data_IF_915868318504
#
_entry.id   IF_915868318504
#
_cell.length_a   1.000
_cell.length_b   1.000
_cell.length_c   1.000
_cell.angle_alpha   90.00
_cell.angle_beta   90.00
_cell.angle_gamma   90.00
#
_symmetry.space_group_name_H-M   'P 1'
#
loop_
_entity.id
_entity.type
_entity.pdbx_description
1 polymer ?
#
# COMPACT_ATOMS: atom_id res chain seq x y z
N UNK A 1 -4.02 66.61 -11.67
CA UNK A 1 -3.32 65.01 -11.70
C UNK A 1 -2.55 64.82 -12.89
N UNK A 2 -1.38 64.52 -12.18
CA UNK A 2 -0.53 64.64 -13.37
C UNK A 2 -0.46 63.12 -13.40
N UNK A 3 -0.41 62.08 -15.02
CA UNK A 3 -0.11 60.65 -15.07
C UNK A 3 0.88 60.43 -14.37
N UNK A 4 0.38 59.01 -13.71
CA UNK A 4 1.77 58.16 -12.81
C UNK A 4 2.34 57.36 -14.33
N UNK A 5 3.70 57.59 -14.46
CA UNK A 5 4.36 57.19 -15.57
C UNK A 5 4.96 55.67 -14.58
N UNK A 6 4.40 54.47 -14.62
CA UNK A 6 4.58 53.48 -14.04
C UNK A 6 6.10 52.79 -14.67
N UNK A 7 7.36 52.98 -14.43
CA UNK A 7 8.57 52.46 -14.74
C UNK A 7 8.58 51.10 -15.31
N UNK A 8 8.20 51.02 -16.78
CA UNK A 8 8.69 49.44 -16.98
C UNK A 8 9.46 48.73 -16.35
N UNK A 9 10.88 49.30 -15.98
CA UNK A 9 11.75 48.19 -15.49
C UNK A 9 11.28 47.67 -13.85
N UNK A 10 10.91 48.06 -13.06
CA UNK A 10 10.04 48.37 -11.68
C UNK A 10 8.98 46.94 -11.95
N UNK A 11 8.46 47.01 -13.11
CA UNK A 11 7.30 45.89 -13.48
C UNK A 11 7.85 44.51 -13.59
N UNK A 12 9.19 44.79 -14.81
CA UNK A 12 10.08 43.55 -15.14
C UNK A 12 10.49 42.71 -13.50
N UNK A 13 11.02 43.99 -12.78
CA UNK A 13 12.04 43.32 -11.70
C UNK A 13 10.83 42.60 -10.91
N UNK A 14 9.43 43.14 -10.37
CA UNK A 14 8.50 42.78 -9.35
C UNK A 14 7.71 41.52 -10.09
N UNK A 15 7.47 41.21 -11.65
CA UNK A 15 7.26 39.97 -12.11
C UNK A 15 8.53 39.27 -12.30
N UNK A 16 9.85 39.03 -12.63
CA UNK A 16 11.14 38.32 -11.95
C UNK A 16 10.70 38.33 -10.53
N UNK A 17 11.03 38.75 -9.77
CA UNK A 17 10.66 38.00 -7.94
C UNK A 17 9.45 37.16 -8.14
N UNK A 18 8.50 37.49 -8.30
CA UNK A 18 7.50 37.05 -8.14
C UNK A 18 6.94 35.80 -8.43
N UNK A 19 7.82 35.37 -9.80
CA UNK A 19 8.32 34.25 -10.61
C UNK A 19 9.50 33.20 -9.82
N UNK A 20 10.51 33.77 -9.18
CA UNK A 20 10.81 33.32 -8.39
C UNK A 20 10.82 32.81 -6.67
N UNK A 21 9.96 33.69 -6.64
CA UNK A 21 8.74 33.74 -5.29
C UNK A 21 8.33 32.19 -5.51
N UNK A 22 7.62 32.17 -6.70
CA UNK A 22 6.66 30.74 -7.27
C UNK A 22 7.78 29.67 -7.18
N UNK A 23 8.69 29.52 -8.15
CA UNK A 23 9.53 28.85 -8.50
C UNK A 23 10.21 28.39 -7.13
N UNK A 24 10.82 29.12 -6.00
CA UNK A 24 11.11 28.48 -4.48
C UNK A 24 9.83 28.20 -3.36
N UNK A 25 8.49 28.64 -3.69
CA UNK A 25 7.06 28.32 -3.14
C UNK A 25 6.63 26.77 -3.49
N UNK A 26 6.97 26.75 -4.65
CA UNK A 26 6.82 24.92 -5.44
C UNK A 26 7.72 24.34 -5.01
N UNK A 27 9.27 24.54 -4.82
CA UNK A 27 10.21 23.46 -4.26
C UNK A 27 9.49 23.35 -2.40
N UNK A 28 9.05 24.36 -2.05
CA UNK A 28 7.90 23.54 -0.72
C UNK A 28 7.08 22.86 -0.69
N UNK A 29 6.75 22.29 -1.85
CA UNK A 29 5.83 21.44 -1.80
C UNK A 29 6.67 20.40 -0.88
N UNK A 30 6.28 19.82 0.36
CA UNK A 30 6.17 18.61 1.07
C UNK A 30 7.53 17.56 0.61
N UNK A 31 8.87 18.36 0.25
CA UNK A 31 10.06 17.64 0.42
C UNK A 31 10.76 18.20 1.55
N UNK A 32 10.31 17.23 2.98
CA UNK A 32 11.06 17.99 4.42
C UNK A 32 12.13 16.96 4.14
N UNK A 33 13.13 17.38 3.87
CA UNK A 33 14.74 16.63 3.82
C UNK A 33 14.64 16.12 5.08
N UNK A 34 14.90 15.15 5.35
CA UNK A 34 14.70 14.31 6.23
C UNK A 34 16.11 14.69 7.37
N UNK A 35 17.32 14.54 6.55
CA UNK A 35 18.17 14.97 7.30
C UNK A 35 18.32 16.69 7.97
N UNK A 36 17.60 17.11 7.96
CA UNK A 36 17.11 18.77 8.33
C UNK A 36 16.26 18.73 9.59
N UNK A 37 15.95 17.85 9.29
CA UNK A 37 14.37 17.78 10.93
C UNK A 37 15.16 16.91 11.85
N UNK A 38 16.31 15.94 11.98
CA UNK A 38 17.00 15.42 13.01
C UNK A 38 17.74 16.43 14.19
N UNK A 39 18.07 17.35 13.24
CA UNK A 39 18.60 17.87 14.02
C UNK A 39 17.97 18.98 15.64
N UNK A 40 16.74 18.42 15.28
CA UNK A 40 16.26 18.94 16.93
C UNK A 40 15.08 18.42 17.52
N UNK A 41 16.01 17.73 17.92
CA UNK A 41 15.13 16.22 18.81
C UNK A 41 15.43 16.33 20.57
N UNK A 42 14.35 16.94 21.33
CA UNK A 42 14.86 17.05 22.70
C UNK A 42 15.12 15.49 23.33
N UNK A 43 16.11 16.08 24.44
CA UNK A 43 16.59 14.73 24.83
C UNK A 43 15.76 13.72 25.81
N UNK A 44 14.57 14.02 26.37
CA UNK A 44 13.68 12.96 26.38
C UNK A 44 12.72 12.26 25.42
N UNK A 45 12.78 12.35 24.31
CA UNK A 45 12.46 11.84 23.30
C UNK A 45 13.26 10.42 22.21
N UNK A 46 14.69 11.11 22.68
CA UNK A 46 15.68 10.00 22.42
C UNK A 46 15.66 8.45 23.23
N UNK A 47 15.58 7.53 22.78
CA UNK A 47 15.41 6.05 22.98
C UNK A 47 16.45 6.03 24.37
N UNK A 48 16.62 5.71 25.51
CA UNK A 48 17.45 5.23 26.65
C UNK A 48 17.90 4.16 26.34
N UNK A 49 19.21 3.96 26.16
CA UNK A 49 20.16 2.94 25.60
C UNK A 49 20.05 1.74 26.54
N UNK A 50 18.59 0.77 26.77
CA UNK A 50 18.95 -0.34 27.75
C UNK A 50 18.31 0.12 29.07
N UNK A 51 16.55 -0.27 28.41
CA UNK A 51 16.19 -0.47 30.20
C UNK A 51 15.36 -1.63 30.15
N UNK A 52 15.01 -2.29 31.31
CA UNK A 52 14.40 -3.88 30.82
C UNK A 52 13.14 -3.91 30.89
N UNK A 53 12.48 -4.83 30.42
CA UNK A 53 11.14 -4.56 30.53
C UNK A 53 10.49 -4.40 31.76
N UNK A 54 9.66 -3.77 31.83
CA UNK A 54 8.88 -3.75 33.00
C UNK A 54 7.63 -4.70 32.89
N UNK A 55 7.39 -5.53 34.03
CA UNK A 55 6.70 -6.89 34.20
C UNK A 55 4.86 -6.52 34.75
N UNK A 56 4.05 -6.42 33.17
CA UNK A 56 3.09 -6.70 33.42
C UNK A 56 2.74 -7.48 34.29
N UNK A 57 1.43 -7.00 34.87
CA UNK A 57 0.15 -7.94 35.56
C UNK A 57 -0.42 -9.05 34.69
N UNK A 58 -0.71 -10.28 34.74
CA UNK A 58 -1.80 -10.72 34.03
C UNK A 58 -2.98 -10.42 34.04
N UNK A 59 -3.87 -9.91 32.89
CA UNK A 59 -5.32 -10.08 32.35
C UNK A 59 -6.02 -10.69 32.97
N UNK A 60 -6.85 -10.52 33.34
CA UNK A 60 -8.40 -11.71 33.48
C UNK A 60 -8.73 -12.37 32.96
N UNK A 61 -8.97 -13.58 32.74
CA UNK A 61 -9.37 -14.28 31.64
C UNK A 61 -11.12 -13.75 31.27
N UNK A 62 -11.59 -14.35 29.97
CA UNK A 62 -12.84 -13.96 29.43
C UNK A 62 -13.83 -15.03 30.03
N UNK A 63 -14.99 -14.58 30.47
CA UNK A 63 -16.31 -15.17 30.74
C UNK A 63 -16.44 -16.66 30.07
N UNK A 64 -16.61 -17.78 30.45
CA UNK A 64 -17.00 -18.85 29.56
C UNK A 64 -18.30 -19.08 28.77
N UNK A 65 -18.71 -19.32 27.96
CA UNK A 65 -19.51 -19.66 27.27
C UNK A 65 -20.51 -20.52 27.39
N UNK A 66 -22.07 -20.47 27.96
CA UNK A 66 -22.65 -21.40 28.06
C UNK A 66 -23.70 -22.26 26.34
N UNK A 67 -23.54 -23.44 26.54
CA UNK A 67 -23.76 -23.95 25.03
C UNK A 67 -25.34 -24.22 24.99
N UNK A 68 -25.94 -23.85 23.52
CA UNK A 68 -26.99 -24.22 23.41
C UNK A 68 -27.04 -26.08 22.37
N UNK A 69 -28.76 -26.54 23.20
CA UNK A 69 -29.12 -27.97 22.86
C UNK A 69 -29.02 -28.37 21.25
N UNK A 70 -28.67 -29.50 20.71
CA UNK A 70 -28.38 -30.12 19.29
C UNK A 70 -28.92 -30.19 18.01
N UNK A 71 -28.48 -29.71 17.17
CA UNK A 71 -29.18 -30.44 15.95
C UNK A 71 -28.85 -31.40 15.40
N UNK A 72 -30.13 -32.69 14.62
CA UNK A 72 -28.93 -33.35 14.16
C UNK A 72 -28.47 -33.75 12.96
N UNK A 73 -27.59 -34.66 12.80
CA UNK A 73 -26.34 -34.67 12.07
C UNK A 73 -26.74 -35.17 10.53
N UNK A 74 -25.67 -35.25 9.26
CA UNK A 74 -25.86 -35.87 8.47
C UNK A 74 -24.76 -36.67 8.86
N UNK A 75 -24.51 -37.40 7.57
CA UNK A 75 -24.11 -39.42 7.76
C UNK A 75 -22.20 -38.96 7.63
N UNK A 76 -22.05 -39.98 8.45
CA UNK A 76 -20.26 -40.27 8.93
C UNK A 76 -19.17 -39.93 7.59
N UNK A 77 -18.49 -39.21 7.68
CA UNK A 77 -17.66 -39.48 6.76
C UNK A 77 -15.88 -39.80 8.02
N UNK A 78 -15.58 -40.76 7.51
CA UNK A 78 -14.25 -41.19 8.61
C UNK A 78 -13.00 -40.24 9.49
N UNK A 79 -13.19 -40.32 10.99
CA UNK A 79 -12.07 -39.13 11.21
C UNK A 79 -11.35 -39.41 10.72
N UNK A 80 -10.29 -38.19 10.14
CA UNK A 80 -8.86 -37.41 10.29
C UNK A 80 -8.59 -37.20 11.10
N UNK A 81 -7.79 -37.81 11.83
CA UNK A 81 -7.04 -36.87 13.08
C UNK A 81 -6.80 -35.48 12.73
N UNK A 82 -7.22 -34.74 13.95
CA UNK A 82 -7.04 -33.00 13.31
C UNK A 82 -5.02 -33.18 13.57
N UNK A 83 -4.77 -32.56 12.53
CA UNK A 83 -3.11 -32.30 12.15
C UNK A 83 -3.20 -31.12 13.76
N UNK A 84 -2.27 -31.13 14.33
CA UNK A 84 -1.49 -30.05 15.68
C UNK A 84 -1.47 -28.93 14.12
N UNK A 85 -1.95 -28.35 15.21
CA UNK A 85 -1.69 -27.00 14.36
C UNK A 85 -0.42 -26.08 13.83
N UNK A 86 0.00 -26.44 12.91
CA UNK A 86 1.20 -26.00 12.33
C UNK A 86 1.53 -24.57 12.84
N UNK A 87 2.33 -24.91 13.86
CA UNK A 87 3.10 -24.03 14.20
C UNK A 87 3.60 -22.69 13.09
N UNK A 88 2.70 -22.00 12.33
CA UNK A 88 3.37 -20.68 11.64
C UNK A 88 4.84 -20.55 12.15
N UNK A 89 5.77 -21.16 10.70
CA UNK A 89 7.43 -20.78 11.02
C UNK A 89 7.29 -19.60 11.17
N UNK A 90 8.28 -19.45 12.41
CA UNK A 90 8.69 -18.18 12.89
C UNK A 90 9.78 -17.72 12.11
N UNK A 91 9.77 -16.95 11.00
CA UNK A 91 10.73 -16.36 10.42
C UNK A 91 11.24 -15.64 11.43
N UNK A 92 12.64 -15.56 11.14
CA UNK A 92 13.72 -15.31 12.02
C UNK A 92 14.32 -14.12 11.87
N UNK A 93 13.77 -12.92 13.09
CA UNK A 93 13.77 -11.48 12.50
C UNK A 93 15.34 -10.97 12.28
N UNK A 94 15.27 -10.33 10.99
CA UNK A 94 16.39 -9.74 9.98
C UNK A 94 16.25 -8.24 10.13
N UNK A 95 17.34 -7.75 10.69
CA UNK A 95 17.33 -6.19 10.73
C UNK A 95 17.31 -5.35 9.68
N UNK A 96 17.45 -5.81 8.57
CA UNK A 96 18.42 -5.74 6.91
C UNK A 96 18.07 -6.83 6.18
N UNK A 97 17.23 -6.65 5.09
CA UNK A 97 16.12 -7.13 3.69
C UNK A 97 17.13 -6.77 2.55
N UNK A 98 17.93 -5.36 2.74
CA UNK A 98 18.22 -5.16 1.46
C UNK A 98 20.14 -4.75 1.50
N UNK A 99 20.45 -5.58 2.08
CA UNK A 99 22.59 -5.78 2.43
C UNK A 99 22.79 -4.82 1.37
N UNK A 100 23.01 -4.77 -0.05
CA UNK A 100 23.63 -3.85 -1.27
C UNK A 100 22.84 -2.32 -1.49
N UNK A 101 21.72 -1.83 -0.71
CA UNK A 101 21.29 -0.95 -1.09
C UNK A 101 21.93 0.16 0.68
N UNK A 102 21.97 -0.75 1.44
CA UNK A 102 22.39 -0.30 2.86
C UNK A 102 23.91 0.19 2.86
N UNK A 103 24.61 -0.73 1.97
CA UNK A 103 25.85 -0.51 0.99
C UNK A 103 26.06 0.97 0.38
N UNK A 104 24.94 1.38 0.27
CA UNK A 104 25.37 2.37 -1.06
C UNK A 104 24.79 2.03 -2.84
N UNK A 105 24.77 0.65 -2.94
CA UNK A 105 25.18 -0.40 -3.94
C UNK A 105 23.54 -0.81 -4.29
N UNK A 106 22.71 0.05 -5.23
CA UNK A 106 21.66 -0.18 -5.64
C UNK A 106 21.93 -0.78 -7.05
N UNK A 107 21.68 -2.75 -7.12
CA UNK A 107 21.69 -3.41 -8.21
C UNK A 107 20.96 -2.67 -9.73
N UNK A 108 21.69 -2.65 -10.84
CA UNK A 108 21.00 -2.55 -12.04
C UNK A 108 19.17 -3.12 -13.01
N UNK A 109 18.63 -2.28 -12.85
CA UNK A 109 16.84 -2.92 -12.97
C UNK A 109 17.56 -3.84 -14.91
N UNK A 110 16.80 -4.55 -15.03
CA UNK A 110 16.87 -5.61 -16.11
C UNK A 110 16.52 -4.41 -17.57
N UNK A 111 17.73 -4.19 -18.19
CA UNK A 111 17.43 -3.12 -19.55
C UNK A 111 16.17 -2.87 -20.24
N UNK A 112 15.59 -4.18 -20.41
CA UNK A 112 14.54 -5.04 -20.84
C UNK A 112 13.01 -4.37 -19.87
N UNK A 113 12.83 -4.68 -18.60
CA UNK A 113 12.20 -3.80 -17.90
C UNK A 113 11.95 -2.18 -18.01
N UNK A 114 12.96 -1.75 -18.54
CA UNK A 114 13.13 0.02 -19.12
C UNK A 114 12.34 0.26 -20.08
N UNK A 115 10.97 1.03 -19.95
CA UNK A 115 10.52 1.51 -20.92
C UNK A 115 11.08 2.51 -21.41
N UNK A 116 11.61 3.03 -22.60
CA UNK A 116 11.79 4.20 -23.41
C UNK A 116 10.97 5.11 -23.46
N UNK A 117 10.90 6.41 -23.89
CA UNK A 117 9.90 7.16 -23.95
C UNK A 117 8.78 7.31 -23.73
N UNK A 118 8.04 7.05 -22.77
CA UNK A 118 6.77 7.27 -22.20
C UNK A 118 6.49 8.42 -21.53
N UNK A 119 5.87 9.44 -22.31
CA UNK A 119 4.74 10.31 -21.92
C UNK A 119 3.77 10.47 -21.32
N UNK A 120 3.20 9.46 -20.81
CA UNK A 120 2.56 9.10 -19.82
C UNK A 120 2.99 9.31 -18.57
N UNK A 121 2.07 9.94 -17.34
CA UNK A 121 2.72 9.72 -15.87
C UNK A 121 2.05 8.42 -15.61
N UNK A 122 2.31 7.79 -14.25
CA UNK A 122 2.54 6.85 -13.76
C UNK A 122 2.33 6.79 -12.26
N UNK A 123 1.96 7.50 -11.57
CA UNK A 123 1.85 7.80 -10.13
C UNK A 123 1.47 6.65 -9.27
N UNK A 124 2.30 5.82 -8.99
CA UNK A 124 1.97 4.83 -8.02
C UNK A 124 2.03 5.34 -6.84
N UNK A 125 1.07 5.20 -5.73
CA UNK A 125 0.53 5.13 -4.54
C UNK A 125 1.04 4.21 -3.65
N UNK A 126 1.22 3.69 -2.81
CA UNK A 126 1.41 2.57 -1.57
C UNK A 126 1.35 3.26 -0.35
N UNK A 127 0.55 3.03 0.06
CA UNK A 127 -0.03 2.84 1.68
C UNK A 127 1.18 2.65 2.49
N UNK A 128 1.60 2.51 3.22
CA UNK A 128 2.08 2.40 4.66
C UNK A 128 1.57 2.34 6.08
N UNK A 129 0.99 1.50 6.45
CA UNK A 129 0.97 1.30 8.25
C UNK A 129 1.34 0.50 9.32
N UNK A 130 2.03 -0.82 8.88
CA UNK A 130 3.09 -1.61 9.33
C UNK A 130 3.64 -2.38 9.06
N UNK A 131 4.62 -3.31 9.09
CA UNK A 131 5.53 -3.85 8.64
C UNK A 131 6.83 -3.40 7.60
N UNK A 132 7.08 -3.03 8.02
CA UNK A 132 8.46 -2.06 7.12
C UNK A 132 8.84 -3.05 5.96
N UNK A 133 9.31 -4.59 6.38
CA UNK A 133 9.98 -4.97 5.63
C UNK A 133 9.34 -5.65 4.35
N UNK A 134 8.08 -5.81 4.49
CA UNK A 134 7.07 -5.46 3.61
C UNK A 134 6.95 -4.68 2.61
N UNK A 135 6.52 -3.44 2.73
CA UNK A 135 7.06 -2.38 2.04
C UNK A 135 8.06 -2.18 1.67
N UNK A 136 9.00 -2.35 2.67
CA UNK A 136 10.85 -2.19 1.05
C UNK A 136 10.50 -3.39 0.10
N UNK A 137 10.23 -4.68 0.14
CA UNK A 137 10.14 -5.63 -0.48
C UNK A 137 9.19 -5.25 -1.97
N UNK A 138 7.86 -4.58 -1.31
CA UNK A 138 7.04 -3.95 -2.66
C UNK A 138 7.65 -2.77 -3.28
N UNK A 139 7.96 -2.20 -2.35
CA UNK A 139 8.46 -1.12 -3.40
C UNK A 139 9.84 -1.60 -4.16
N UNK A 140 10.93 -2.39 -3.46
CA UNK A 140 12.09 -2.77 -4.53
C UNK A 140 11.62 -3.51 -5.65
N UNK A 141 10.53 -3.96 -5.86
CA UNK A 141 9.78 -5.48 -6.73
C UNK A 141 9.68 -4.80 -7.80
N UNK A 142 8.34 -3.09 -7.30
CA UNK A 142 8.00 -2.51 -8.55
C UNK A 142 9.53 -1.89 -9.13
N UNK A 143 10.41 -1.38 -8.47
CA UNK A 143 11.99 -0.62 -9.05
C UNK A 143 12.31 -1.59 -10.09
N UNK A 144 12.83 -2.80 -9.57
CA UNK A 144 12.84 -4.14 -10.48
C UNK A 144 12.28 -4.67 -11.59
N UNK A 145 11.14 -4.21 -11.08
CA UNK A 145 9.78 -4.67 -12.33
C UNK A 145 10.12 -3.11 -13.81
N UNK A 146 11.40 -2.24 -13.28
CA UNK A 146 11.29 -1.30 -13.99
C UNK A 146 10.41 0.59 -13.67
N UNK A 147 9.31 0.21 -13.04
CA UNK A 147 8.35 1.31 -12.64
C UNK A 147 9.73 2.80 -12.02
N UNK A 148 9.03 3.82 -12.44
CA UNK A 148 9.98 4.87 -12.24
C UNK A 148 10.15 4.84 -11.41
N UNK A 149 11.09 5.52 -9.87
CA UNK A 149 10.92 5.86 -8.89
C UNK A 149 10.91 7.25 -8.29
N UNK A 150 10.67 8.06 -9.12
CA UNK A 150 10.13 9.22 -9.32
C UNK A 150 8.64 9.76 -9.09
N UNK A 151 8.08 8.17 -9.84
CA UNK A 151 6.87 8.12 -9.81
C UNK A 151 6.23 7.33 -8.78
N UNK A 152 7.05 7.05 -7.72
CA UNK A 152 6.40 5.90 -6.63
C UNK A 152 6.46 6.79 -5.60
N UNK A 153 5.15 6.71 -4.76
CA UNK A 153 4.71 7.97 -3.59
C UNK A 153 4.33 6.69 -2.49
N UNK A 154 5.34 6.67 -1.32
CA UNK A 154 5.01 5.66 -0.24
C UNK A 154 4.08 6.90 0.95
N UNK A 155 2.97 6.04 1.18
CA UNK A 155 2.27 7.01 1.73
C UNK A 155 2.05 6.80 3.49
N UNK A 156 2.97 7.45 4.19
CA UNK A 156 3.40 6.79 5.45
C UNK A 156 1.70 7.23 6.07
N UNK A 157 1.02 6.05 6.40
CA UNK A 157 -0.10 6.12 7.60
C UNK A 157 0.14 5.25 8.59
N UNK A 158 1.24 5.48 9.20
CA UNK A 158 1.79 4.86 10.60
C UNK A 158 1.28 5.55 11.75
N UNK A 159 0.52 6.88 11.77
CA UNK A 159 0.35 7.29 12.65
C UNK A 159 1.00 7.86 13.48
N UNK A 160 2.74 7.61 13.36
CA UNK A 160 3.34 7.92 14.76
C UNK A 160 3.83 9.80 14.69
N UNK A 161 3.08 10.38 13.79
CA UNK A 161 3.38 12.04 13.53
C UNK A 161 4.36 12.30 12.82
N UNK A 162 5.85 12.54 13.28
CA UNK A 162 6.84 12.59 12.70
C UNK A 162 8.04 11.65 13.05
N UNK A 163 7.61 10.65 14.01
CA UNK A 163 8.55 9.90 14.72
C UNK A 163 9.55 9.03 13.33
N UNK A 164 8.86 8.72 12.28
CA UNK A 164 9.59 7.92 10.91
C UNK A 164 10.44 8.98 10.79
N UNK A 165 10.12 10.39 10.51
CA UNK A 165 10.64 11.13 10.04
C UNK A 165 12.06 11.77 10.73
N UNK A 166 11.98 11.82 11.81
CA UNK A 166 12.73 11.88 12.80
C UNK A 166 14.22 10.69 13.48
N UNK A 167 13.33 9.98 12.46
CA UNK A 167 14.55 8.70 12.60
C UNK A 167 14.39 7.92 14.49
N UNK A 168 13.28 8.62 15.37
CA UNK A 168 13.13 7.73 16.31
C UNK A 168 12.51 6.69 16.87
N UNK A 169 12.43 5.66 16.01
CA UNK A 169 11.75 4.57 16.30
C UNK A 169 12.30 3.55 15.51
N UNK A 170 12.70 2.74 16.02
CA UNK A 170 13.93 1.18 15.99
C UNK A 170 13.28 0.48 14.82
N UNK A 171 14.17 -0.32 13.63
CA UNK A 171 13.33 -1.57 13.07
C UNK A 171 12.26 -2.57 13.70
N UNK A 172 12.37 -3.02 14.85
CA UNK A 172 11.67 -4.00 15.77
C UNK A 172 10.18 -3.14 16.00
N UNK A 173 9.77 -1.96 15.79
CA UNK A 173 8.52 -1.25 15.61
C UNK A 173 7.64 -1.39 14.78
N UNK A 174 6.19 -2.10 14.79
CA UNK A 174 5.85 -2.34 13.72
C UNK A 174 5.24 -1.01 13.24
N UNK A 175 5.42 0.32 13.86
CA UNK A 175 5.23 1.35 12.60
C UNK A 175 6.57 2.20 12.25
N UNK A 176 7.67 1.40 11.98
CA UNK A 176 8.70 2.32 11.43
C UNK A 176 8.64 2.51 10.42
N UNK A 177 9.29 3.37 9.80
CA UNK A 177 9.18 3.59 8.11
C UNK A 177 10.65 4.25 7.84
N UNK A 178 11.45 3.65 6.89
CA UNK A 178 12.89 4.10 6.83
C UNK A 178 12.86 5.32 5.61
N UNK A 179 12.63 6.21 6.30
CA UNK A 179 11.76 7.68 4.72
C UNK A 179 13.78 8.07 4.50
N UNK A 180 15.00 7.70 5.04
CA UNK A 180 16.10 7.69 4.42
C UNK A 180 16.62 6.44 2.84
N UNK A 181 16.17 4.96 3.61
CA UNK A 181 16.20 4.52 2.25
C UNK A 181 15.05 4.59 1.20
N UNK A 182 13.91 5.25 1.41
CA UNK A 182 13.31 5.18 0.61
C UNK A 182 13.79 6.67 -0.74
N UNK A 183 14.02 7.77 0.31
CA UNK A 183 14.52 8.52 -0.92
C UNK A 183 16.16 8.31 -1.36
N UNK A 184 16.87 7.26 -0.60
CA UNK A 184 18.36 6.77 -1.56
C UNK A 184 17.53 5.43 -2.51
N UNK A 185 16.38 5.13 -2.71
CA UNK A 185 15.40 4.68 -3.67
C UNK A 185 15.32 5.43 -4.68
N UNK A 186 15.40 7.08 -4.44
CA UNK A 186 14.32 7.51 -5.25
C UNK A 186 12.99 7.56 -5.17
N UNK A 187 12.34 7.17 -3.89
CA UNK A 187 11.19 7.23 -3.88
C UNK A 187 10.39 8.31 -3.01
N UNK A 188 9.38 8.83 -2.83
CA UNK A 188 8.91 9.80 -2.20
C UNK A 188 8.53 9.52 -1.38
N UNK A 189 8.25 10.30 -0.16
CA UNK A 189 7.07 9.69 0.95
C UNK A 189 6.26 10.87 1.09
N UNK A 190 5.17 11.11 1.59
CA UNK A 190 4.14 11.82 1.77
C UNK A 190 3.56 11.48 3.06
N UNK A 191 3.34 12.10 3.69
CA UNK A 191 2.85 11.56 5.56
C UNK A 191 0.91 12.11 5.55
N UNK A 192 0.21 10.98 6.43
CA UNK A 192 -1.05 11.81 6.67
C UNK A 192 -1.00 12.54 7.87
N UNK A 193 -1.62 13.02 8.36
CA UNK A 193 -1.51 13.92 9.39
C UNK A 193 -1.68 13.38 10.81
N UNK A 194 -2.75 11.94 10.61
CA UNK A 194 -3.08 11.02 11.39
C UNK A 194 -2.82 9.80 10.81
N UNK A 195 -3.38 8.60 11.81
CA UNK A 195 -3.62 7.08 11.25
C UNK A 195 -5.29 7.28 10.38
N UNK A 196 -5.10 6.97 9.28
CA UNK A 196 -6.42 7.04 8.59
C UNK A 196 -6.84 5.86 8.39
N UNK A 197 -8.27 5.08 8.30
CA UNK A 197 -8.86 4.09 8.19
C UNK A 197 -8.70 3.75 6.29
N UNK A 198 -8.88 2.87 6.03
CA UNK A 198 -8.81 2.23 4.63
C UNK A 198 -9.70 2.89 4.20
N UNK A 199 -10.53 3.49 4.06
CA UNK A 199 -11.58 4.14 3.17
C UNK A 199 -10.79 5.75 3.43
N UNK A 200 -10.64 6.46 4.68
CA UNK A 200 -10.19 7.32 4.89
C UNK A 200 -8.69 7.55 3.94
N UNK A 201 -7.93 6.61 3.85
CA UNK A 201 -6.65 6.39 2.83
C UNK A 201 -7.08 6.30 1.70
N UNK A 202 -7.72 5.84 1.41
CA UNK A 202 -8.56 5.91 -0.58
C UNK A 202 -8.35 7.55 -0.89
N UNK A 203 -9.74 7.75 0.28
CA UNK A 203 -10.19 9.45 -0.10
C UNK A 203 -8.87 10.40 -0.15
N UNK A 204 -7.75 10.05 0.90
CA UNK A 204 -6.32 10.52 0.92
C UNK A 204 -5.92 10.83 -0.47
N UNK A 205 -5.82 9.58 -1.07
CA UNK A 205 -5.33 9.43 -2.29
C UNK A 205 -5.71 9.88 -3.33
N UNK A 206 -7.06 10.25 -3.47
CA UNK A 206 -8.02 10.55 -4.55
C UNK A 206 -8.15 12.32 -4.30
N UNK A 207 -7.51 12.82 -2.96
CA UNK A 207 -7.64 14.34 -2.76
C UNK A 207 -6.00 14.71 -3.51
N UNK A 208 -4.53 13.91 -2.94
CA UNK A 208 -3.94 13.95 -3.48
C UNK A 208 -3.51 13.77 -5.09
N UNK A 209 -4.18 12.85 -5.83
CA UNK A 209 -4.55 12.93 -7.31
C UNK A 209 -4.94 14.62 -7.55
N UNK A 210 -6.05 15.04 -6.95
CA UNK A 210 -6.77 16.01 -7.14
C UNK A 210 -5.97 17.52 -7.39
N UNK A 211 -5.39 17.24 -6.30
CA UNK A 211 -3.93 18.43 -5.64
C UNK A 211 -2.93 18.87 -6.42
N UNK A 212 -2.40 17.47 -7.01
CA UNK A 212 -2.04 17.13 -8.40
C UNK A 212 -2.03 17.35 -9.70
N UNK A 213 -3.57 17.96 -10.18
CA UNK A 213 -4.51 17.44 -11.29
C UNK A 213 -3.85 16.53 -12.01
N UNK A 214 -3.92 15.26 -11.47
CA UNK A 214 -3.97 13.89 -11.50
C UNK A 214 -5.38 13.40 -12.61
N UNK A 215 -5.53 12.92 -13.65
CA UNK A 215 -7.19 12.65 -14.18
C UNK A 215 -6.71 11.33 -13.70
N UNK A 216 -5.98 10.39 -13.14
CA UNK A 216 -5.89 9.29 -12.96
C UNK A 216 -4.50 8.71 -12.20
N UNK A 217 -4.85 7.63 -11.63
CA UNK A 217 -2.93 7.47 -10.63
C UNK A 217 -3.13 5.60 -10.41
N UNK A 218 -2.04 5.11 -10.20
CA UNK A 218 -1.87 3.50 -9.67
C UNK A 218 -2.00 3.52 -8.50
N UNK A 219 -2.55 2.71 -7.77
CA UNK A 219 -2.19 2.39 -6.23
C UNK A 219 -2.23 0.95 -5.88
N UNK A 220 -1.03 0.59 -4.73
CA UNK A 220 -1.04 -1.02 -4.64
C UNK A 220 -1.05 -0.89 -3.26
N UNK A 221 -1.25 -2.56 -2.78
CA UNK A 221 -0.89 -2.82 -1.34
C UNK A 221 0.57 -2.77 -0.95
N UNK A 222 0.88 -2.98 0.07
CA UNK A 222 2.34 -2.93 0.93
C UNK A 222 2.93 -4.32 0.96
N UNK A 223 2.06 -4.89 0.41
CA UNK A 223 2.31 -6.74 1.17
C UNK A 223 2.24 -7.49 -0.27
N UNK A 224 2.61 -7.04 -1.14
CA UNK A 224 2.75 -7.77 -2.61
C UNK A 224 4.17 -7.76 -2.68
N UNK A 225 4.45 -8.55 -4.19
CA UNK A 225 5.93 -8.79 -4.82
C UNK A 225 5.75 -8.91 -6.17
N UNK A 226 5.80 -7.70 -7.20
CA UNK A 226 5.39 -7.59 -8.52
C UNK A 226 6.67 -8.36 -9.05
N UNK A 227 6.38 -8.98 -10.04
CA UNK A 227 7.90 -9.53 -10.89
C UNK A 227 7.51 -9.55 -12.36
N UNK A 228 8.35 -9.22 -13.63
CA UNK A 228 7.84 -9.51 -15.16
C UNK A 228 7.98 -10.57 -15.37
N UNK A 229 6.82 -10.63 -16.61
CA UNK A 229 7.22 -12.43 -16.39
C UNK A 229 8.10 -12.97 -17.28
N UNK A 230 9.17 -13.39 -17.22
CA UNK A 230 10.78 -13.86 -18.23
C UNK A 230 10.34 -14.88 -19.28
N UNK A 231 8.99 -15.57 -18.63
CA UNK A 231 8.46 -17.07 -19.44
C UNK A 231 8.45 -16.47 -21.05
N UNK A 232 7.86 -14.75 -21.55
CA UNK A 232 7.54 -14.59 -22.58
C UNK A 232 8.68 -15.20 -23.56
N UNK A 233 7.87 -15.72 -24.80
CA UNK A 233 9.07 -15.27 -25.98
C UNK A 233 10.03 -13.97 -25.94
N UNK A 234 11.05 -14.72 -26.01
CA UNK A 234 11.87 -13.33 -26.13
C UNK A 234 11.77 -12.19 -27.14
N UNK A 235 11.37 -12.19 -27.97
CA UNK A 235 10.70 -10.89 -29.24
C UNK A 235 8.96 -10.38 -28.95
N UNK A 236 8.69 -10.92 -28.18
CA UNK A 236 7.13 -10.43 -27.15
C UNK A 236 6.97 -10.33 -25.73
N UNK A 237 8.37 -10.02 -25.15
CA UNK A 237 8.69 -10.17 -23.99
C UNK A 237 8.22 -8.50 -23.65
N UNK A 238 7.30 -8.20 -22.44
CA UNK A 238 6.91 -7.21 -22.21
C UNK A 238 7.27 -7.05 -20.46
N UNK A 239 8.22 -6.23 -20.19
CA UNK A 239 8.03 -5.71 -18.78
C UNK A 239 6.56 -5.70 -17.88
N UNK A 240 6.93 -6.14 -16.53
CA UNK A 240 5.14 -5.84 -15.53
C UNK A 240 4.94 -4.71 -16.11
N UNK A 241 5.75 -3.36 -15.94
CA UNK A 241 5.55 -1.54 -16.21
C UNK A 241 5.37 -1.42 -17.26
N UNK A 242 5.78 -2.17 -18.66
CA UNK A 242 5.70 -1.76 -19.80
C UNK A 242 4.09 -2.36 -19.92
N UNK A 243 3.66 -3.46 -19.18
CA UNK A 243 2.51 -3.57 -19.70
C UNK A 243 1.02 -2.79 -19.09
N UNK A 244 1.97 -2.63 -17.31
CA UNK A 244 1.13 -1.08 -16.91
C UNK A 244 0.39 -0.25 -17.87
N UNK A 245 1.97 0.69 -18.82
CA UNK A 245 1.62 1.98 -19.59
C UNK A 245 0.80 1.49 -20.99
N UNK A 246 0.67 0.26 -21.10
CA UNK A 246 0.11 -0.31 -22.32
C UNK A 246 -1.39 -0.02 -21.97
N UNK A 247 -1.79 -0.74 -21.02
CA UNK A 247 -3.04 -0.81 -20.70
C UNK A 247 -3.58 0.62 -20.01
N UNK A 248 -2.62 1.54 -19.40
CA UNK A 248 -2.75 2.75 -19.47
C UNK A 248 -3.21 3.41 -20.71
N UNK A 249 -2.72 3.02 -21.74
CA UNK A 249 -2.42 3.92 -23.07
C UNK A 249 -3.83 3.67 -23.62
N UNK A 250 -4.08 2.22 -23.85
CA UNK A 250 -5.10 1.75 -23.77
C UNK A 250 -6.78 2.15 -23.43
N UNK A 251 -6.59 2.62 -22.50
CA UNK A 251 -7.71 2.86 -21.51
C UNK A 251 -8.26 4.47 -21.70
N UNK A 252 -7.33 5.31 -22.43
CA UNK A 252 -6.92 6.61 -22.23
C UNK A 252 -7.33 6.53 -23.97
N UNK A 253 -7.20 6.09 -24.82
CA UNK A 253 -7.34 5.82 -25.89
C UNK A 253 -9.08 5.28 -26.13
N UNK A 254 -9.64 4.13 -25.59
CA UNK A 254 -10.87 3.60 -25.66
C UNK A 254 -12.07 4.63 -25.01
N UNK A 255 -11.59 6.11 -24.50
CA UNK A 255 -12.28 7.13 -23.99
C UNK A 255 -13.78 6.03 -23.73
N UNK A 256 -13.51 4.93 -23.22
CA UNK A 256 -14.99 4.22 -22.01
C UNK A 256 -15.15 5.32 -20.99
N UNK A 257 -16.36 5.13 -20.11
CA UNK A 257 -16.72 5.51 -18.84
C UNK A 257 -16.17 4.38 -18.10
N UNK A 258 -14.44 4.16 -18.05
CA UNK A 258 -14.16 3.23 -16.78
C UNK A 258 -13.90 3.94 -15.41
N UNK A 259 -13.80 3.07 -14.56
CA UNK A 259 -13.62 3.17 -13.34
C UNK A 259 -12.40 2.76 -12.58
N UNK A 260 -11.96 1.88 -12.79
CA UNK A 260 -11.14 0.40 -12.15
C UNK A 260 -10.17 -0.39 -13.30
N UNK A 261 -9.34 -0.24 -13.63
CA UNK A 261 -8.41 -1.67 -14.37
C UNK A 261 -7.88 -2.43 -13.13
N UNK A 262 -8.42 -3.64 -12.64
CA UNK A 262 -7.57 -4.41 -11.66
C UNK A 262 -6.62 -5.66 -12.37
N UNK A 263 -5.68 -5.51 -12.05
CA UNK A 263 -4.41 -6.26 -12.57
C UNK A 263 -3.99 -7.89 -12.05
N UNK A 264 -4.17 -7.79 -10.82
CA UNK A 264 -4.37 -8.74 -10.19
C UNK A 264 -5.04 -8.96 -8.94
N UNK A 265 -6.65 -8.75 -9.41
CA UNK A 265 -7.69 -8.22 -8.01
C UNK A 265 -6.95 -6.81 -7.59
N UNK A 266 -7.55 -6.37 -6.27
CA UNK A 266 -7.19 -4.78 -6.10
C UNK A 266 -5.73 -4.53 -5.96
N UNK A 267 -4.92 -5.75 -5.67
CA UNK A 267 -3.21 -5.60 -5.26
C UNK A 267 -2.56 -4.56 -6.08
N UNK A 268 -3.10 -4.55 -7.53
CA UNK A 268 -2.52 -3.16 -8.00
C UNK A 268 -3.80 -3.26 -9.00
N UNK A 269 -3.86 -1.62 -9.18
CA UNK A 269 -5.03 -0.78 -9.57
C UNK A 269 -4.81 0.19 -10.06
N UNK A 270 -5.31 0.38 -10.95
CA UNK A 270 -5.44 1.82 -12.00
C UNK A 270 -6.75 2.39 -11.82
N UNK A 271 -6.75 3.70 -11.09
CA UNK A 271 -7.75 4.64 -10.69
C UNK A 271 -8.56 5.61 -11.44
N UNK A 272 -9.47 5.74 -12.15
CA UNK A 272 -9.74 7.02 -12.39
C UNK A 272 -10.64 8.36 -11.68
N UNK A 273 -9.92 9.38 -11.52
CA UNK A 273 -10.10 10.14 -10.55
C UNK A 273 -11.35 11.23 -10.67
N UNK A 274 -12.52 10.97 -12.08
CA UNK A 274 -13.63 11.78 -12.07
C UNK A 274 -14.42 10.49 -12.09
N UNK A 275 -14.40 9.25 -12.22
CA UNK A 275 -15.29 8.54 -11.35
C UNK A 275 -15.25 7.94 -9.84
N UNK A 276 -14.32 8.62 -9.20
CA UNK A 276 -14.52 8.00 -8.14
C UNK A 276 -15.27 10.05 -7.72
N UNK A 277 -15.14 10.48 -8.14
CA UNK A 277 -15.60 12.25 -7.92
C UNK A 277 -17.22 11.56 -8.39
N UNK A 278 -17.60 11.08 -9.24
CA UNK A 278 -19.16 11.06 -9.38
C UNK A 278 -20.09 10.50 -8.52
N UNK A 279 -19.39 9.42 -7.98
CA UNK A 279 -19.66 8.45 -7.39
C UNK A 279 -19.82 9.32 -5.54
N UNK A 280 -18.77 9.91 -5.49
CA UNK A 280 -19.33 10.77 -3.90
C UNK A 280 -17.79 10.08 -3.32
N UNK A 281 -17.17 9.58 -3.69
CA UNK A 281 -15.61 8.86 -3.47
C UNK A 281 -15.99 7.80 -2.23
N UNK A 282 -15.15 7.04 -1.26
CA UNK A 282 -15.19 6.29 -0.52
C UNK A 282 -15.89 6.94 0.67
N UNK A 283 -17.10 6.05 1.37
CA UNK A 283 -17.94 5.77 2.79
C UNK A 283 -16.74 5.74 3.60
N UNK A 284 -16.24 6.69 4.28
CA UNK A 284 -15.89 6.56 5.48
C UNK A 284 -16.07 6.14 6.81
N UNK A 285 -17.34 6.37 7.08
CA UNK A 285 -18.02 5.38 7.79
C UNK A 285 -18.04 4.15 7.40
N UNK A 286 -17.73 3.52 6.21
CA UNK A 286 -17.43 2.00 6.59
C UNK A 286 -15.52 1.97 6.60
N UNK A 287 -15.06 1.26 7.25
CA UNK A 287 -13.52 2.08 7.48
C UNK A 287 -12.81 0.90 6.74
N UNK A 288 -13.55 0.22 6.38
CA UNK A 288 -12.32 -1.08 5.94
C UNK A 288 -13.22 -2.17 5.22
N UNK A 289 -13.47 -3.37 6.16
CA UNK A 289 -13.96 -4.37 4.73
C UNK A 289 -15.98 -3.94 4.68
N UNK A 290 -16.23 -3.99 3.49
CA UNK A 290 -17.35 -4.11 2.94
C UNK A 290 -17.54 -2.31 2.46
N UNK A 291 -16.31 -1.79 2.51
CA UNK A 291 -16.28 -0.33 1.87
C UNK A 291 -16.15 -0.37 0.60
N UNK A 292 -14.98 -1.37 0.12
CA UNK A 292 -15.13 -1.89 -1.40
C UNK A 292 -16.36 -2.28 -2.10
N UNK A 293 -16.80 -3.20 -1.19
CA UNK A 293 -18.45 -3.72 -2.01
C UNK A 293 -19.63 -2.24 -1.72
N UNK A 294 -19.25 -1.52 -1.12
CA UNK A 294 -20.48 0.29 -1.22
C UNK A 294 -19.68 0.43 -2.76
N UNK A 295 -18.73 0.96 -2.91
CA UNK A 295 -17.49 1.84 -3.87
C UNK A 295 -18.29 1.34 -5.28
N UNK A 296 -17.61 0.11 -5.34
CA UNK A 296 -18.04 -0.33 -6.74
C UNK A 296 -19.52 -1.10 -7.21
N UNK A 297 -20.08 -0.99 -5.84
CA UNK A 297 -21.34 -1.14 -6.15
C UNK A 297 -21.78 0.38 -6.61
N UNK A 298 -21.64 1.13 -6.14
CA UNK A 298 -22.16 2.67 -6.64
C UNK A 298 -21.52 3.40 -7.92
N UNK A 299 -20.48 2.77 -8.02
CA UNK A 299 -20.15 2.82 -9.48
C UNK A 299 -20.31 1.72 -10.12
N UNK A 300 -21.03 0.84 -10.22
CA UNK A 300 -21.17 -0.25 -11.32
C UNK A 300 -23.02 0.20 -11.30
N UNK A 301 -23.73 0.89 -10.20
CA UNK A 301 -24.85 1.53 -10.44
C UNK A 301 -24.94 2.72 -10.95
N UNK A 302 -23.72 3.46 -11.51
CA UNK A 302 -23.48 5.00 -12.54
C UNK A 302 -22.90 4.25 -13.62
N UNK A 303 -23.10 3.14 -14.32
CA UNK A 303 -22.19 2.30 -15.20
C UNK A 303 -20.73 2.73 -15.64
N UNK A 304 -19.99 2.84 -14.34
CA UNK A 304 -18.48 3.31 -14.74
C UNK A 304 -17.83 1.41 -14.89
N UNK A 305 -17.00 1.52 -15.05
CA UNK A 305 -16.67 -0.21 -15.63
C UNK A 305 -15.97 -0.53 -14.37
N UNK A 306 -15.30 -1.41 -14.10
CA UNK A 306 -14.53 -2.55 -13.67
C UNK A 306 -13.47 -3.67 -14.02
N UNK A 307 -12.79 -3.08 -14.47
CA UNK A 307 -12.36 -3.77 -15.75
C UNK A 307 -10.99 -5.00 -14.87
N UNK A 308 -11.02 -6.40 -15.37
CA UNK A 308 -10.12 -7.10 -14.93
C UNK A 308 -8.65 -7.08 -16.02
N UNK A 309 -8.04 -6.82 -15.58
CA UNK A 309 -6.55 -6.78 -16.76
C UNK A 309 -5.21 -7.23 -16.39
N UNK A 310 -4.25 -7.96 -17.27
CA UNK A 310 -2.84 -8.56 -17.18
C UNK A 310 -1.96 -7.60 -17.32
N UNK A 311 -0.90 -7.59 -16.63
CA UNK A 311 0.23 -7.18 -16.50
C UNK A 311 1.27 -7.77 -15.65
N UNK A 312 1.05 -8.44 -15.57
CA UNK A 312 1.99 -9.83 -15.13
C UNK A 312 2.26 -10.40 -13.77
N UNK A 313 3.22 -10.54 -12.94
CA UNK A 313 2.51 -11.82 -11.76
C UNK A 313 2.99 -10.60 -10.50
N UNK A 314 1.43 -10.49 -9.47
CA UNK A 314 1.36 -10.02 -8.48
C UNK A 314 1.54 -11.27 -7.54
N UNK A 315 2.40 -11.24 -6.89
CA UNK A 315 2.23 -12.06 -5.31
C UNK A 315 1.55 -11.55 -3.59
N UNK A 316 0.87 -11.88 -3.38
CA UNK A 316 0.23 -10.93 -2.03
C UNK A 316 0.90 -12.06 -1.10
N UNK A 317 1.95 -11.55 -0.43
CA UNK A 317 2.33 -11.92 0.39
C UNK A 317 2.49 -11.84 1.97
N UNK A 318 2.63 -12.85 2.36
CA UNK A 318 2.45 -12.06 4.34
C UNK A 318 3.94 -12.35 4.85
N UNK A 319 5.34 -12.70 4.48
CA UNK A 319 6.26 -12.75 4.49
C UNK A 319 7.63 -11.73 3.65
N UNK A 320 9.11 -11.44 4.13
CA UNK A 320 9.74 -11.33 3.15
C UNK A 320 10.73 -12.18 2.77
N UNK A 321 11.44 -12.10 1.69
CA UNK A 321 12.55 -12.74 1.20
C UNK A 321 13.46 -12.25 2.14
N UNK A 322 14.77 -13.02 2.16
CA UNK A 322 15.70 -13.03 3.19
C UNK A 322 16.69 -11.75 2.41
N UNK A 323 17.11 -11.78 1.23
CA UNK A 323 17.97 -10.48 0.54
C UNK A 323 16.60 -9.95 -0.92
N UNK A 324 16.83 -8.86 -0.97
CA UNK A 324 16.31 -8.04 -1.83
C UNK A 324 17.07 -8.35 -3.48
N UNK A 325 18.04 -8.21 -3.52
CA UNK A 325 18.92 -7.98 -3.92
C UNK A 325 18.33 -9.53 -5.21
N UNK A 326 17.81 -10.34 -4.88
CA UNK A 326 17.27 -11.57 -5.86
C UNK A 326 16.16 -10.86 -6.87
N UNK A 327 15.91 -10.36 -6.42
CA UNK A 327 14.77 -8.80 -7.13
C UNK A 327 15.05 -8.61 -9.06
N UNK A 328 16.66 -7.98 -8.61
CA UNK A 328 17.52 -7.65 -9.87
C UNK A 328 18.02 -9.24 -10.46
N UNK A 329 18.45 -8.70 -11.88
CA UNK A 329 19.36 -10.41 -12.81
C UNK A 329 20.70 -10.24 -12.05
N UNK A 330 21.24 -11.29 -11.82
CA UNK A 330 22.70 -11.29 -11.28
C UNK A 330 23.60 -10.30 -12.27
N UNK A 331 25.00 -9.94 -11.96
CA UNK A 331 25.78 -9.36 -12.99
C UNK A 331 26.17 -10.34 -14.13
N UNK A 332 26.41 -9.58 -14.84
CA UNK A 332 26.58 -10.56 -16.62
C UNK A 332 25.35 -10.49 -17.17
N UNK A 333 24.40 -11.13 -16.13
CA UNK A 333 23.09 -11.48 -17.00
C UNK A 333 21.85 -11.13 -17.32
N UNK A 334 22.20 -9.21 -17.10
CA UNK A 334 21.08 -7.98 -17.40
C UNK A 334 19.90 -8.13 -18.43
N UNK A 335 20.20 -8.81 -19.47
CA UNK A 335 19.49 -9.10 -20.09
C UNK A 335 19.00 -10.41 -20.76
N UNK A 336 19.53 -11.30 -19.83
CA UNK A 336 18.34 -12.71 -20.29
C UNK A 336 17.07 -13.33 -20.00
N UNK A 337 16.67 -13.85 -20.28
CA UNK A 337 15.12 -14.05 -19.57
C UNK A 337 15.09 -15.60 -18.86
N UNK A 338 14.29 -15.74 -18.28
CA UNK A 338 13.62 -17.42 -18.08
C UNK A 338 15.04 -17.81 -17.18
N UNK A 339 15.95 -17.28 -15.81
CA UNK A 339 16.91 -17.89 -15.45
C UNK A 339 16.59 -18.72 -14.71
N UNK A 340 17.65 -19.24 -14.28
CA UNK A 340 17.69 -20.27 -13.03
C UNK A 340 16.51 -19.07 -11.67
N UNK A 341 17.57 -18.13 -11.64
CA UNK A 341 16.88 -16.98 -10.52
C UNK A 341 15.81 -16.57 -10.77
N UNK A 342 14.85 -16.16 -11.70
CA UNK A 342 14.02 -16.02 -11.93
C UNK A 342 12.52 -16.99 -11.89
N UNK A 343 12.72 -18.54 -12.05
CA UNK A 343 12.40 -19.92 -11.81
C UNK A 343 11.92 -19.98 -9.82
N UNK A 344 13.40 -19.91 -9.55
CA UNK A 344 13.40 -20.07 -8.07
C UNK A 344 12.29 -18.96 -7.58
N UNK A 345 13.23 -17.67 -7.84
CA UNK A 345 12.22 -17.15 -7.02
C UNK A 345 10.43 -16.65 -7.05
N UNK A 346 10.26 -17.31 -8.38
CA UNK A 346 8.53 -17.20 -8.38
C UNK A 346 8.15 -18.67 -7.80
N UNK A 347 9.06 -19.57 -7.65
CA UNK A 347 8.89 -20.62 -6.94
C UNK A 347 8.47 -20.50 -5.54
N UNK A 348 9.30 -18.98 -4.73
CA UNK A 348 9.30 -19.20 -3.79
C UNK A 348 8.06 -17.96 -3.35
N UNK A 349 7.78 -17.20 -4.02
CA UNK A 349 6.74 -16.50 -4.12
C UNK A 349 5.24 -16.58 -4.15
N UNK A 350 5.25 -18.04 -4.91
CA UNK A 350 4.09 -18.69 -5.19
C UNK A 350 3.65 -19.47 -3.51
N UNK A 351 5.01 -19.45 -3.49
CA UNK A 351 5.08 -20.53 -2.30
C UNK A 351 4.58 -19.79 -0.73
N UNK A 352 5.43 -18.41 -0.54
CA UNK A 352 4.64 -17.75 0.40
C UNK A 352 3.10 -17.27 0.14
N UNK A 353 2.66 -16.92 -1.55
CA UNK A 353 1.43 -16.55 -1.15
C UNK A 353 0.75 -17.49 -0.96
N UNK A 354 0.70 -19.30 -0.91
CA UNK A 354 0.37 -20.44 -1.13
C UNK A 354 -0.33 -20.41 0.65
N UNK A 355 1.13 -20.28 1.30
CA UNK A 355 1.02 -19.58 2.72
C UNK A 355 0.11 -18.39 3.31
N UNK A 356 0.40 -17.68 2.77
CA UNK A 356 -0.90 -16.09 3.10
C UNK A 356 -2.55 -17.11 3.02
N UNK A 357 -2.52 -17.57 1.70
CA UNK A 357 -3.96 -17.62 1.24
C UNK A 357 -4.57 -19.16 2.38
N UNK A 358 -3.77 -19.67 2.67
CA UNK A 358 -4.46 -21.48 3.17
C UNK A 358 -3.79 -21.17 4.67
N UNK A 359 -3.58 -19.74 5.35
CA UNK A 359 -3.81 -19.12 7.06
C UNK A 359 -4.98 -19.51 7.62
N UNK A 360 -5.38 -20.28 7.76
CA UNK A 360 -7.03 -21.08 8.75
C UNK A 360 -6.32 -20.30 10.17
N UNK A 361 -5.27 -19.93 10.82
CA UNK A 361 -4.67 -19.72 11.90
C UNK A 361 -5.96 -18.65 12.52
N UNK A 362 -5.82 -18.04 13.78
CA UNK A 362 -6.52 -17.32 14.51
C UNK A 362 -6.50 -15.66 14.06
N UNK A 363 -5.41 -15.44 13.38
CA UNK A 363 -4.93 -13.86 12.63
C UNK A 363 -5.42 -14.16 11.04
N UNK A 364 -5.55 -15.14 10.68
CA UNK A 364 -5.85 -15.67 9.12
C UNK A 364 -4.69 -15.14 8.41
N UNK A 365 -5.18 -14.69 7.20
CA UNK A 365 -4.06 -14.42 6.40
C UNK A 365 -3.41 -12.88 6.31
N UNK A 366 -3.83 -11.90 7.12
CA UNK A 366 -3.65 -11.16 7.62
C UNK A 366 -2.72 -11.04 9.11
N UNK A 367 -1.73 -12.70 9.47
CA UNK A 367 -1.10 -12.69 10.78
C UNK A 367 -0.15 -11.61 10.62
N UNK A 368 0.83 -11.47 9.24
CA UNK A 368 1.72 -10.79 9.52
C UNK A 368 1.83 -9.51 9.75
N UNK A 369 0.18 -8.68 10.15
CA UNK A 369 0.28 -7.53 10.66
C UNK A 369 0.34 -7.50 11.91
N UNK A 370 0.76 -8.42 12.70
CA UNK A 370 1.20 -8.25 13.97
C UNK A 370 2.24 -8.75 14.24
N UNK A 371 3.20 -9.08 13.42
CA UNK A 371 4.73 -9.60 13.63
C UNK A 371 5.43 -8.67 14.28
N UNK A 372 5.61 -7.63 13.33
CA UNK A 372 6.76 -6.76 14.53
C UNK A 372 6.05 -6.60 15.61
N UNK A 373 6.74 -6.28 16.67
CA UNK A 373 5.86 -6.37 18.44
C UNK A 373 6.82 -5.24 19.00
N UNK A 374 7.97 -4.42 18.64
CA UNK A 374 8.95 -4.44 19.62
C UNK A 374 8.43 -2.67 19.78
N UNK A 375 9.44 -2.06 20.14
CA UNK A 375 9.40 -0.39 19.97
C UNK A 375 9.18 0.15 21.55
N UNK A 376 8.46 -0.82 22.81
CA UNK A 376 8.14 -0.64 23.61
C UNK A 376 8.84 0.49 24.24
N UNK A 377 8.17 1.75 24.84
CA UNK A 377 9.12 2.92 25.25
C UNK A 377 9.17 4.07 24.17
N UNK A 378 9.38 3.98 22.93
CA UNK A 378 9.22 4.59 22.33
C UNK A 378 7.92 5.64 21.70
N UNK A 379 8.82 7.32 21.10
CA UNK A 379 7.56 7.87 20.59
C UNK A 379 5.91 7.44 20.15
N UNK A 380 4.77 7.31 20.53
CA UNK A 380 3.76 7.13 20.04
C UNK A 380 3.50 5.58 19.74
N UNK A 381 4.58 4.52 20.59
CA UNK A 381 4.21 3.41 20.78
C UNK A 381 2.68 3.26 20.96
N UNK A 382 2.27 1.84 20.64
CA UNK A 382 0.91 1.30 20.82
C UNK A 382 1.26 -0.10 21.06
N UNK A 383 -0.01 -0.88 21.68
CA UNK A 383 0.56 -2.32 21.78
C UNK A 383 0.08 -2.77 20.84
N UNK A 384 0.76 -3.55 20.29
CA UNK A 384 0.58 -4.17 18.49
C UNK A 384 -0.86 -5.53 18.67
N UNK A 385 -0.68 -5.91 19.69
CA UNK A 385 -1.64 -6.77 19.77
C UNK A 385 -3.17 -5.65 20.20
N UNK A 386 -2.94 -4.98 20.81
CA UNK A 386 -4.54 -4.54 20.94
C UNK A 386 -4.89 -3.40 20.10
N UNK A 387 -4.04 -2.68 19.32
CA UNK A 387 -4.11 -2.22 18.37
C UNK A 387 -4.75 -3.33 16.86
N UNK A 388 -4.77 -4.07 16.70
CA UNK A 388 -4.88 -5.16 16.29
C UNK A 388 -6.13 -5.60 16.35
N UNK A 389 -6.43 -5.99 17.60
CA UNK A 389 -8.45 -6.19 17.98
C UNK A 389 -8.56 -4.52 17.59
N UNK A 390 -8.57 -3.35 18.18
CA UNK A 390 -9.42 -2.08 17.47
C UNK A 390 -9.75 -2.17 16.09
N UNK A 391 -8.93 -2.85 15.19
CA UNK A 391 -8.94 -2.60 13.94
C UNK A 391 -10.18 -3.89 13.64
N UNK A 392 -9.89 -4.68 14.45
CA UNK A 392 -11.06 -5.77 13.83
C UNK A 392 -12.75 -5.29 14.17
N UNK A 393 -12.31 -4.70 15.36
CA UNK A 393 -13.38 -4.19 15.90
C UNK A 393 -14.18 -3.29 14.78
N UNK A 394 -13.25 -2.60 14.72
CA UNK A 394 -13.74 -1.43 13.49
C UNK A 394 -14.31 -2.10 12.17
N UNK A 395 -13.75 -3.10 11.47
CA UNK A 395 -14.24 -4.16 10.37
C UNK A 395 -15.30 -5.02 10.81
N UNK A 396 -15.86 -5.42 11.92
CA UNK A 396 -16.94 -5.08 12.67
C UNK A 396 -18.01 -4.61 12.00
N UNK A 397 -17.86 -3.13 12.65
CA UNK A 397 -18.79 -2.33 12.57
C UNK A 397 -19.17 -1.59 11.47
N UNK A 398 -17.83 -1.51 10.66
CA UNK A 398 -18.15 -1.84 9.21
C UNK A 398 -19.18 -2.30 8.55
N UNK A 399 -19.10 -3.55 8.60
CA UNK A 399 -20.11 -4.47 8.16
C UNK A 399 -21.12 -4.50 9.01
N UNK A 400 -21.45 -4.11 10.01
CA UNK A 400 -22.61 -3.65 10.47
C UNK A 400 -23.25 -2.18 9.95
N UNK A 401 -22.36 -1.73 9.67
CA UNK A 401 -23.00 -0.36 8.76
C UNK A 401 -23.40 -0.44 7.58
N UNK A 402 -22.41 -1.20 6.86
CA UNK A 402 -22.63 -1.22 5.39
C UNK A 402 -24.51 -2.27 5.54
N UNK A 403 -24.44 -2.63 6.19
CA UNK A 403 -26.06 -3.90 5.99
C UNK A 403 -26.78 -2.54 6.59
N UNK A 404 -26.50 -2.04 7.68
CA UNK A 404 -27.49 -0.91 7.83
C UNK A 404 -27.94 0.03 6.65
N UNK A 405 -26.87 0.57 6.03
CA UNK A 405 -26.55 1.52 4.96
C UNK A 405 -27.60 0.68 4.01
N UNK A 406 -27.38 -0.02 3.56
CA UNK A 406 -28.00 -0.93 2.12
C UNK A 406 -29.12 -1.95 2.62
N UNK A 407 -29.83 -1.99 3.47
CA UNK A 407 -30.59 -2.96 4.09
C UNK A 407 -29.99 -4.46 3.90
N UNK A 408 -29.00 -4.73 3.76
CA UNK A 408 -28.25 -5.84 2.71
C UNK A 408 -26.74 -6.05 3.35
N UNK A 409 -26.93 -7.80 3.09
CA UNK A 409 -25.60 -7.66 4.38
C UNK A 409 -24.06 -8.24 3.11
N UNK A 410 -24.44 -8.39 1.68
CA UNK A 410 -23.54 -9.03 0.78
C UNK A 410 -23.52 -8.03 -0.19
N UNK A 411 -22.23 -8.35 -1.29
CA UNK A 411 -21.73 -6.93 -1.99
C UNK A 411 -22.49 -7.11 -3.38
N UNK A 412 -23.24 -7.86 -3.71
CA UNK A 412 -23.96 -8.09 -5.05
C UNK A 412 -25.49 -7.49 -5.20
N UNK A 413 -25.29 -5.93 -4.29
CA UNK A 413 -26.09 -5.18 -4.54
C UNK A 413 -26.94 -4.72 -5.85
N UNK A 414 -26.13 -4.52 -7.07
CA UNK A 414 -26.52 -4.07 -8.33
C UNK A 414 -27.51 -5.19 -8.93
N UNK A 415 -26.89 -6.71 -8.73
CA UNK A 415 -27.40 -7.57 -9.00
C UNK A 415 -28.82 -8.10 -8.31
N UNK A 416 -29.43 -7.40 -6.86
CA UNK A 416 -30.15 -7.24 -5.83
C UNK A 416 -31.10 -6.26 -6.02
N UNK A 417 -30.58 -5.27 -7.49
CA UNK A 417 -31.75 -4.58 -8.44
C UNK A 417 -31.12 -3.11 -7.14
N UNK A 418 -30.46 -2.76 -6.78
CA UNK A 418 -30.20 -1.83 -5.37
C UNK A 418 -29.68 -0.60 -7.03
N UNK A 419 -30.11 0.83 -6.70
CA UNK A 419 -30.13 1.83 -7.60
C UNK A 419 -28.80 2.52 -6.83
N UNK A 420 -28.15 3.97 -7.84
CA UNK A 420 -27.54 4.68 -6.87
C UNK A 420 -28.81 5.78 -6.27
N UNK A 421 -28.09 6.18 -5.35
CA UNK A 421 -28.78 6.58 -4.17
C UNK A 421 -29.86 5.97 -3.22
N UNK A 422 -29.69 4.88 -3.48
CA UNK A 422 -30.85 4.19 -2.78
C UNK A 422 -30.23 3.69 -0.96
N UNK A 423 -28.63 4.35 -1.04
CA UNK A 423 -28.23 4.37 0.41
C UNK A 423 -29.24 4.56 1.97
N UNK A 424 -29.38 3.78 2.60
CA UNK A 424 -30.13 4.63 3.74
C UNK A 424 -31.50 5.01 3.51
N UNK A 425 -32.36 4.24 2.36
CA UNK A 425 -33.56 4.27 2.08
C UNK A 425 -34.19 3.03 2.21
N UNK A 426 -33.75 2.07 1.29
CA UNK A 426 -34.84 0.77 2.00
C UNK A 426 -34.99 0.28 3.38
N UNK A 427 -36.08 0.46 3.95
CA UNK A 427 -36.87 0.15 5.51
C UNK A 427 -37.08 -2.00 5.04
#
# INVERSE_FOLDING_TARGET
>A
MPPISLNRRAILALSGALVLFFLLSGIITNHVRPDIVQNHIPDRWKSPPNEPPQQQDPLPEPPKKEEAPPKESPPKEQPVEPEPPRENPKQEWQEEIFPLAKAGNIPKINPRNVVKDNNLKTPLLIGFTRNWYLLEQAVVSYLAAGWPPSELIVIDNSGVMDSNLRGLLTPKNPWYLNHTRLTQLGVSVKRTPTLLSFAQLQNFYINYAIEQDWDYYFWSHMDVVVLSNEWEEDKKYKGLYEKAVDVLRATLDERRHWALKFFAYDWLTLVNVEAMKDVGVWDTQIPYYMTDCDMYARLDMKKWTLDPVDAGLVYDVASHLKDLSVLYPDEGHESELNTTRFNDLKKELKFMMEEKQNNTGPSGRNYWQARQDGGQGEPFWRNPQGFEKAINFWIEKGRELFRLKWNYPNCDLVAQGYKYGEEWTRE
#
